data_IF_348391156652
#
_entry.id   IF_348391156652
#
_cell.length_a   1.000
_cell.length_b   1.000
_cell.length_c   1.000
_cell.angle_alpha   90.00
_cell.angle_beta   90.00
_cell.angle_gamma   90.00
#
_symmetry.space_group_name_H-M   'P 1'
#
loop_
_entity.id
_entity.type
_entity.pdbx_description
1 polymer ?
#
# COMPACT_ATOMS: atom_id res chain seq x y z
N UNK A 1 -7.09 -6.53 23.88
CA UNK A 1 -6.63 -5.85 22.45
C UNK A 1 -5.31 -5.82 22.59
N UNK A 2 -4.03 -6.15 22.69
CA UNK A 2 -2.95 -6.25 22.85
C UNK A 2 -2.27 -5.12 21.98
N UNK A 3 -2.47 -4.94 20.84
CA UNK A 3 -2.32 -4.10 19.97
C UNK A 3 -2.74 -2.85 19.97
N UNK A 4 -4.09 -2.43 20.73
CA UNK A 4 -4.96 -0.97 20.67
C UNK A 4 -3.82 -0.56 21.72
N UNK A 5 -4.13 -1.30 23.30
CA UNK A 5 -3.40 -1.25 24.32
C UNK A 5 -1.66 -0.54 24.01
N UNK A 6 -0.85 -1.24 23.35
CA UNK A 6 0.18 -0.69 22.70
C UNK A 6 0.47 0.75 22.32
N UNK A 7 -0.71 0.70 20.93
CA UNK A 7 -0.88 1.87 20.32
C UNK A 7 -0.85 3.09 21.44
N UNK A 8 -1.75 3.17 21.85
CA UNK A 8 -2.02 3.99 22.75
C UNK A 8 -0.90 4.03 23.95
N UNK A 9 0.24 3.06 24.22
CA UNK A 9 0.72 3.46 25.28
C UNK A 9 2.36 4.28 24.42
N UNK A 10 2.36 4.20 23.03
CA UNK A 10 2.80 4.36 22.33
C UNK A 10 2.69 5.77 21.50
N UNK A 11 2.03 6.61 21.79
CA UNK A 11 1.05 7.63 21.43
C UNK A 11 0.93 7.77 19.79
N UNK A 12 0.82 5.84 19.33
CA UNK A 12 0.34 5.78 17.88
C UNK A 12 -0.76 6.10 17.78
N UNK A 13 -0.88 6.99 16.73
CA UNK A 13 -2.76 7.38 15.93
C UNK A 13 -3.22 6.00 15.37
N UNK A 14 -3.71 5.63 16.16
CA UNK A 14 -5.02 4.34 14.72
C UNK A 14 -5.88 5.37 13.58
N UNK A 15 -5.44 5.21 12.83
CA UNK A 15 -6.41 5.78 11.50
C UNK A 15 -7.27 4.18 11.06
N UNK A 16 -8.76 4.51 10.95
CA UNK A 16 -9.11 3.71 9.89
C UNK A 16 -9.81 3.92 8.90
N UNK A 17 -9.86 3.52 7.58
CA UNK A 17 -10.26 3.71 6.11
C UNK A 17 -11.47 3.30 5.71
N UNK A 18 -12.73 4.06 5.47
CA UNK A 18 -13.66 2.97 5.20
C UNK A 18 -13.47 1.89 4.27
N UNK A 19 -14.43 0.69 4.54
CA UNK A 19 -14.86 -0.63 3.51
C UNK A 19 -14.22 -0.52 2.10
N UNK A 20 -13.43 -0.94 1.48
CA UNK A 20 -12.97 -0.98 0.24
C UNK A 20 -12.14 -0.08 -0.60
N UNK A 21 -11.43 1.48 0.61
CA UNK A 21 -11.00 2.39 0.37
C UNK A 21 -9.41 2.55 0.43
N UNK A 22 -9.08 1.50 0.72
CA UNK A 22 -7.81 0.94 0.30
C UNK A 22 -6.81 1.74 -0.59
N UNK A 23 -7.11 1.24 -1.50
CA UNK A 23 -6.98 1.17 -2.63
C UNK A 23 -7.08 3.24 -3.70
N UNK A 24 -7.70 4.15 -2.82
CA UNK A 24 -7.40 5.04 -3.06
C UNK A 24 -7.17 6.40 -2.04
N UNK A 25 -6.91 5.86 -0.64
CA UNK A 25 -7.11 6.74 0.44
C UNK A 25 -5.60 6.16 1.05
N UNK A 26 -5.41 4.48 1.47
CA UNK A 26 -4.32 4.47 1.98
C UNK A 26 -2.44 4.89 0.99
N UNK A 27 -1.66 5.76 1.76
CA UNK A 27 -1.31 6.28 0.69
C UNK A 27 -0.14 5.41 0.57
N UNK A 28 0.14 4.50 1.01
CA UNK A 28 1.30 3.10 0.95
C UNK A 28 0.50 2.45 -0.48
N UNK A 29 -0.81 2.10 -0.63
CA UNK A 29 -1.04 1.65 -1.73
C UNK A 29 -1.34 2.74 -2.84
N UNK A 30 -1.62 3.66 -2.74
CA UNK A 30 -1.77 5.20 -3.89
C UNK A 30 -0.47 4.94 -4.54
N UNK A 31 1.00 5.59 -3.21
CA UNK A 31 1.61 6.18 -4.12
C UNK A 31 3.00 5.10 -4.23
N UNK A 32 2.95 4.00 -3.31
CA UNK A 32 4.12 2.97 -3.63
C UNK A 32 3.79 1.92 -4.45
N UNK A 33 2.73 1.10 -3.94
CA UNK A 33 2.53 -0.13 -4.58
C UNK A 33 2.06 -0.06 -5.91
N UNK A 34 1.04 1.28 -5.77
CA UNK A 34 0.40 1.55 -7.46
C UNK A 34 1.13 1.47 -8.67
N UNK A 35 2.41 2.50 -8.26
CA UNK A 35 3.21 2.89 -9.27
C UNK A 35 4.05 2.24 -9.39
N UNK A 36 4.55 1.35 -8.39
CA UNK A 36 5.20 -0.27 -8.50
C UNK A 36 4.80 -0.90 -9.83
N UNK A 37 3.51 -1.34 -9.28
CA UNK A 37 3.35 -2.14 -9.62
C UNK A 37 3.11 -1.96 -11.31
N UNK A 38 2.94 -0.59 -12.06
CA UNK A 38 2.58 -0.22 -12.75
C UNK A 38 4.06 -0.36 -13.64
N UNK A 39 4.77 0.00 -13.05
CA UNK A 39 6.53 -0.10 -13.79
C UNK A 39 7.14 -1.96 -13.93
N UNK A 40 6.87 -1.95 -12.64
CA UNK A 40 7.45 -3.37 -12.59
C UNK A 40 7.20 -4.66 -13.95
N UNK A 41 5.08 -4.24 -13.89
CA UNK A 41 4.48 -5.07 -15.57
C UNK A 41 5.25 -4.33 -16.65
N UNK A 42 5.56 -3.17 -16.83
CA UNK A 42 6.55 -2.48 -18.25
C UNK A 42 7.36 -2.86 -18.51
N UNK A 43 8.26 -3.52 -17.92
CA UNK A 43 9.57 -3.58 -17.66
C UNK A 43 9.46 -5.47 -17.83
N UNK A 44 8.64 -5.71 -17.34
CA UNK A 44 8.60 -7.57 -17.80
C UNK A 44 7.95 -7.57 -19.17
N UNK A 45 6.91 -7.06 -19.49
CA UNK A 45 6.71 -6.80 -20.77
C UNK A 45 7.67 -6.29 -21.78
N UNK A 46 8.65 -5.32 -21.48
CA UNK A 46 9.45 -5.24 -22.28
C UNK A 46 10.96 -6.53 -22.40
N UNK A 47 10.89 -6.41 -21.24
CA UNK A 47 11.71 -8.00 -21.16
C UNK A 47 11.27 -9.33 -22.73
N UNK A 48 10.30 -9.43 -21.78
CA UNK A 48 9.36 -10.66 -22.61
C UNK A 48 8.99 -10.10 -23.99
N UNK A 49 8.77 -8.99 -24.85
CA UNK A 49 9.06 -8.99 -26.16
C UNK A 49 10.20 -8.71 -27.22
N UNK A 50 11.25 -8.54 -26.29
CA UNK A 50 12.81 -8.66 -26.52
C UNK A 50 13.28 -10.04 -26.83
N UNK A 51 12.90 -10.92 -26.62
CA UNK A 51 13.06 -12.21 -26.40
C UNK A 51 12.54 -13.19 -27.25
#
# INVERSE_FOLDING_TARGET
MPFLKYSISNKIILANYPPHSTHRLQPLDVSLFSPFATYYSQNLDDFLSRS
#
